data_IF_529731339846
#
_entry.id   IF_529731339846
#
_cell.length_a   1.000
_cell.length_b   1.000
_cell.length_c   1.000
_cell.angle_alpha   90.00
_cell.angle_beta   90.00
_cell.angle_gamma   90.00
#
_symmetry.space_group_name_H-M   'P 1'
#
loop_
_entity.id
_entity.type
_entity.pdbx_description
1 polymer ?
#
# COMPACT_ATOMS: atom_id res chain seq x y z
N UNK A 1 -61.60 11.97 0.99
CA UNK A 1 -60.15 12.43 0.45
C UNK A 1 -58.95 12.27 1.01
N UNK A 2 -58.61 11.21 0.71
CA UNK A 2 -57.71 10.81 -0.32
C UNK A 2 -56.02 11.13 0.74
N UNK A 3 -55.30 9.83 0.80
CA UNK A 3 -54.84 8.46 0.38
C UNK A 3 -53.63 8.08 0.91
N UNK A 4 -54.02 7.18 1.91
CA UNK A 4 -52.59 6.57 2.84
C UNK A 4 -53.09 4.77 2.09
N UNK A 5 -52.08 4.34 1.11
CA UNK A 5 -51.95 3.19 0.36
C UNK A 5 -51.12 2.84 0.51
N UNK A 6 -50.58 1.26 1.71
CA UNK A 6 -49.27 1.00 1.61
C UNK A 6 -48.87 0.67 0.29
N UNK A 7 -47.61 0.84 -0.07
CA UNK A 7 -46.97 0.22 -0.85
C UNK A 7 -46.67 -1.61 -1.18
N UNK A 8 -47.07 -1.79 -1.23
CA UNK A 8 -47.24 -3.59 -2.02
C UNK A 8 -45.84 -2.99 -2.64
N UNK A 9 -44.51 -4.46 -1.89
CA UNK A 9 -43.57 -4.34 -2.32
C UNK A 9 -43.62 -6.16 -3.07
N UNK A 10 -44.51 -5.98 -4.26
CA UNK A 10 -44.42 -7.65 -4.59
C UNK A 10 -43.26 -7.39 -5.74
N UNK A 11 -42.79 -7.98 -6.19
CA UNK A 11 -42.08 -8.52 -7.30
C UNK A 11 -40.24 -8.95 -7.19
N UNK A 12 -39.68 -9.87 -6.63
CA UNK A 12 -38.78 -10.26 -7.09
C UNK A 12 -38.54 -10.80 -8.31
N UNK A 13 -38.35 -9.35 -9.57
CA UNK A 13 -38.03 -9.55 -10.71
C UNK A 13 -36.36 -9.92 -11.07
N UNK A 14 -35.89 -11.42 -11.01
CA UNK A 14 -34.88 -11.56 -11.65
C UNK A 14 -34.12 -11.22 -12.49
N UNK A 15 -33.07 -9.56 -12.22
CA UNK A 15 -33.02 -8.95 -13.51
C UNK A 15 -31.61 -10.09 -14.23
N UNK A 16 -32.09 -10.68 -14.85
CA UNK A 16 -30.61 -11.51 -15.69
C UNK A 16 -29.83 -10.09 -16.27
N UNK A 17 -28.53 -10.99 -15.86
CA UNK A 17 -27.60 -9.93 -16.17
C UNK A 17 -27.50 -9.75 -18.10
N UNK A 18 -27.26 -8.64 -17.88
CA UNK A 18 -27.35 -7.95 -19.74
C UNK A 18 -26.23 -8.80 -20.03
N UNK A 19 -26.44 -9.90 -21.55
CA UNK A 19 -25.54 -10.19 -22.03
C UNK A 19 -25.20 -9.40 -23.34
N UNK A 20 -23.66 -8.84 -23.41
CA UNK A 20 -23.42 -7.90 -24.43
C UNK A 20 -23.13 -8.77 -25.65
N UNK A 21 -24.14 -8.68 -26.59
CA UNK A 21 -23.70 -8.98 -27.88
C UNK A 21 -22.86 -7.87 -28.68
N UNK A 22 -21.83 -9.03 -28.90
CA UNK A 22 -20.42 -8.59 -30.08
C UNK A 22 -21.19 -8.04 -30.89
N UNK A 23 -21.23 -6.73 -31.80
CA UNK A 23 -21.39 -6.50 -32.81
C UNK A 23 -19.68 -6.12 -33.63
N UNK A 24 -19.75 -6.52 -34.33
CA UNK A 24 -18.23 -6.29 -34.74
C UNK A 24 -18.66 -5.11 -36.04
N UNK A 25 -18.01 -3.75 -35.15
CA UNK A 25 -18.11 -2.68 -35.76
C UNK A 25 -16.98 -1.53 -35.55
N UNK A 26 -15.50 -1.90 -36.50
CA UNK A 26 -14.40 -0.93 -36.39
C UNK A 26 -14.94 0.73 -35.31
N UNK A 27 -14.22 0.71 -33.75
CA UNK A 27 -14.35 1.78 -33.28
C UNK A 27 -12.88 1.80 -32.79
N UNK A 28 -12.04 2.99 -32.96
CA UNK A 28 -10.56 3.07 -31.68
C UNK A 28 -10.98 3.29 -30.33
N UNK A 29 -11.07 1.94 -29.58
CA UNK A 29 -10.48 1.91 -28.09
C UNK A 29 -10.28 2.98 -27.49
N UNK A 30 -10.99 3.99 -26.81
CA UNK A 30 -10.87 4.73 -25.68
C UNK A 30 -10.37 3.82 -24.67
N UNK A 31 -9.02 3.98 -23.97
CA UNK A 31 -8.43 3.55 -22.83
C UNK A 31 -9.23 3.78 -21.49
N UNK A 32 -9.51 3.42 -20.69
CA UNK A 32 -10.17 3.82 -19.50
C UNK A 32 -9.13 4.37 -18.78
N UNK A 33 -9.10 5.51 -18.28
CA UNK A 33 -8.29 6.06 -17.50
C UNK A 33 -8.88 5.45 -16.03
N UNK A 34 -9.50 4.70 -15.31
CA UNK A 34 -10.02 4.33 -14.10
C UNK A 34 -8.39 4.39 -13.32
N UNK A 35 -7.90 5.02 -12.99
CA UNK A 35 -6.91 5.17 -12.14
C UNK A 35 -7.21 4.39 -10.60
N UNK A 36 -7.63 3.77 -10.00
CA UNK A 36 -8.10 3.15 -8.80
C UNK A 36 -7.26 4.02 -7.48
N UNK A 37 -7.77 4.69 -6.85
CA UNK A 37 -7.71 5.31 -5.60
C UNK A 37 -6.62 4.78 -4.72
N UNK A 38 -6.34 3.44 -4.91
CA UNK A 38 -5.46 2.54 -4.11
C UNK A 38 -4.12 2.49 -4.62
N UNK A 39 -3.72 3.29 -5.52
CA UNK A 39 -2.33 3.32 -5.83
C UNK A 39 -1.68 4.44 -4.96
N UNK A 40 -2.02 5.22 -3.65
CA UNK A 40 -1.15 5.75 -2.91
C UNK A 40 -0.68 5.07 -1.24
N UNK A 41 -0.71 3.52 -1.35
CA UNK A 41 -0.62 3.18 0.26
C UNK A 41 0.71 2.45 -0.47
N UNK A 42 0.93 2.22 -1.71
CA UNK A 42 2.42 1.96 -1.99
C UNK A 42 2.71 3.71 -2.12
N UNK A 43 3.51 4.16 -1.18
CA UNK A 43 4.01 5.15 -1.42
C UNK A 43 5.78 4.28 -1.67
N UNK A 44 5.72 4.55 -3.23
CA UNK A 44 6.25 4.70 -3.84
C UNK A 44 7.99 5.37 -3.37
N UNK A 45 8.44 4.99 -2.34
CA UNK A 45 9.33 6.00 -1.89
C UNK A 45 10.15 6.68 -3.34
N UNK A 46 9.88 7.82 -3.72
CA UNK A 46 11.05 8.61 -4.81
C UNK A 46 12.50 8.19 -4.19
N UNK A 47 12.87 7.22 -4.83
CA UNK A 47 14.98 6.90 -4.77
C UNK A 47 15.09 8.01 -4.98
N UNK A 48 15.28 8.66 -3.69
CA UNK A 48 16.23 10.57 -3.84
C UNK A 48 17.55 9.75 -4.13
N UNK A 49 17.88 10.29 -4.86
CA UNK A 49 19.79 9.70 -5.63
C UNK A 49 20.34 10.55 -4.44
N UNK A 50 20.82 10.20 -3.63
CA UNK A 50 21.14 10.53 -2.23
C UNK A 50 22.54 10.77 -3.15
N UNK A 51 23.04 11.80 -2.73
CA UNK A 51 24.69 12.38 -3.57
C UNK A 51 25.81 11.57 -2.77
N UNK A 52 25.85 10.93 -1.71
CA UNK A 52 26.67 10.03 -1.24
C UNK A 52 26.05 8.73 -1.66
N UNK A 53 27.72 7.67 -2.34
CA UNK A 53 27.49 6.30 -2.76
C UNK A 53 27.71 5.64 -1.15
N UNK A 54 26.93 4.17 -2.00
CA UNK A 54 27.09 3.60 -0.63
C UNK A 54 28.17 2.80 0.17
N UNK A 55 28.59 3.24 1.06
CA UNK A 55 30.15 2.40 1.66
C UNK A 55 30.27 1.21 1.89
N UNK A 56 30.31 -0.03 0.97
CA UNK A 56 30.10 -1.36 1.26
C UNK A 56 31.00 -2.25 2.43
N UNK A 57 32.52 -1.20 2.21
CA UNK A 57 33.37 -1.90 3.19
C UNK A 57 34.31 -0.69 4.48
N UNK A 58 33.93 -0.02 3.96
CA UNK A 58 34.03 1.09 4.46
C UNK A 58 33.62 1.50 6.06
N UNK A 59 34.27 2.14 7.60
CA UNK A 59 33.30 2.87 8.38
C UNK A 59 32.65 3.62 8.24
N UNK A 60 31.37 3.64 9.02
CA UNK A 60 30.27 4.37 9.26
C UNK A 60 29.20 4.31 8.58
N UNK A 61 28.08 4.30 8.95
CA UNK A 61 26.80 4.23 8.13
C UNK A 61 26.48 5.83 7.30
N UNK A 62 25.61 5.31 6.49
CA UNK A 62 25.92 6.90 5.37
C UNK A 62 24.56 7.02 4.64
N UNK A 63 23.60 5.87 5.10
CA UNK A 63 21.70 6.30 5.06
C UNK A 63 21.91 5.53 6.40
N UNK A 64 19.97 6.03 6.15
CA UNK A 64 19.22 5.31 7.42
C UNK A 64 18.19 5.36 6.56
N UNK A 65 17.23 4.03 6.86
CA UNK A 65 16.17 3.70 6.24
C UNK A 65 15.20 3.38 7.89
N UNK A 66 14.09 4.06 8.23
CA UNK A 66 13.10 4.30 9.00
C UNK A 66 11.82 3.07 8.16
N UNK A 67 11.47 1.69 9.42
CA UNK A 67 10.58 1.06 9.19
C UNK A 67 9.86 0.94 10.22
N UNK A 68 8.21 0.84 9.70
CA UNK A 68 7.30 0.91 10.99
C UNK A 68 5.91 0.21 11.06
N UNK A 69 5.66 -0.59 11.68
CA UNK A 69 4.51 -1.09 11.71
C UNK A 69 3.31 -1.57 12.58
N UNK A 70 2.40 -1.69 12.86
CA UNK A 70 1.13 -2.14 13.54
C UNK A 70 1.62 -3.41 14.36
N UNK A 71 1.60 -3.45 16.11
CA UNK A 71 1.86 -4.69 16.06
C UNK A 71 1.30 -5.93 16.12
N UNK A 72 0.92 -5.96 14.96
CA UNK A 72 0.03 -7.36 14.47
C UNK A 72 0.73 -8.54 14.01
N UNK A 73 0.29 -9.74 14.22
CA UNK A 73 1.61 -10.69 13.23
C UNK A 73 1.59 -10.51 11.42
N UNK A 74 0.27 -10.41 11.26
CA UNK A 74 0.43 -10.30 9.42
C UNK A 74 1.23 -8.87 9.27
N UNK A 75 0.83 -7.86 10.28
CA UNK A 75 2.17 -6.33 9.84
C UNK A 75 3.33 -6.56 10.26
N UNK A 76 3.80 -7.31 10.72
CA UNK A 76 5.05 -7.61 11.29
C UNK A 76 5.94 -8.75 10.27
N UNK A 77 4.92 -9.22 9.78
CA UNK A 77 5.50 -10.51 8.95
C UNK A 77 5.67 -10.03 7.51
N UNK A 78 5.08 -9.24 7.25
CA UNK A 78 5.32 -7.89 5.91
C UNK A 78 6.21 -6.92 5.93
N UNK A 79 6.65 -6.40 7.43
CA UNK A 79 7.27 -5.80 7.84
C UNK A 79 8.77 -6.35 7.49
N UNK A 80 9.14 -7.49 7.72
CA UNK A 80 10.42 -8.55 7.60
C UNK A 80 10.68 -8.90 6.08
N UNK A 81 9.03 -9.25 5.45
CA UNK A 81 9.48 -9.34 4.27
C UNK A 81 9.40 -7.98 3.25
N UNK A 82 9.44 -7.01 3.27
CA UNK A 82 9.94 -5.38 2.83
C UNK A 82 11.46 -5.09 3.23
N UNK A 83 12.04 -5.43 4.88
CA UNK A 83 12.94 -5.40 4.98
C UNK A 83 14.24 -6.23 3.97
N UNK A 84 13.65 -7.15 3.97
CA UNK A 84 14.52 -8.26 3.06
C UNK A 84 14.46 -8.10 1.84
N UNK A 85 13.89 -7.70 1.11
CA UNK A 85 13.78 -7.53 0.17
C UNK A 85 14.18 -6.41 -0.41
N UNK A 86 14.20 -4.94 0.43
CA UNK A 86 15.30 -4.24 0.41
C UNK A 86 16.77 -4.19 0.42
N UNK A 87 17.06 -5.51 1.23
CA UNK A 87 18.29 -5.38 1.84
C UNK A 87 19.15 -6.18 0.60
N UNK A 88 18.53 -6.75 -0.23
CA UNK A 88 18.51 -7.93 -1.08
C UNK A 88 18.36 -7.50 -2.30
N UNK A 89 18.12 -6.26 -2.57
CA UNK A 89 18.07 -4.89 -3.96
C UNK A 89 19.35 -4.40 -4.19
N UNK A 90 19.99 -3.85 -3.29
CA UNK A 90 21.27 -2.84 -3.76
C UNK A 90 22.60 -3.26 -2.91
N UNK A 91 22.85 -4.59 -2.78
CA UNK A 91 24.25 -5.19 -1.95
C UNK A 91 24.38 -4.04 -0.72
N UNK A 92 23.16 -4.03 0.28
CA UNK A 92 23.20 -2.56 1.23
C UNK A 92 24.26 -4.00 2.85
N UNK A 93 25.00 -3.02 3.36
CA UNK A 93 25.67 -3.46 4.48
C UNK A 93 25.42 -2.68 5.44
N UNK A 94 24.37 -3.42 6.30
CA UNK A 94 23.86 -3.14 7.11
C UNK A 94 24.62 -2.66 8.91
N UNK A 95 24.99 -1.66 9.14
CA UNK A 95 25.88 -1.14 10.23
C UNK A 95 25.24 -1.32 11.95
N UNK A 96 24.09 -0.75 11.93
CA UNK A 96 23.29 -0.36 13.22
C UNK A 96 21.96 -0.85 12.97
N UNK A 97 21.44 -1.07 14.05
CA UNK A 97 19.92 -1.43 13.81
C UNK A 97 19.30 -1.30 15.00
N UNK A 98 18.10 -0.35 15.28
CA UNK A 98 17.82 0.41 16.57
C UNK A 98 16.06 0.12 16.34
N UNK A 99 15.42 -0.54 17.54
CA UNK A 99 13.89 -0.69 17.69
C UNK A 99 13.66 0.32 19.02
N UNK A 100 12.33 0.73 18.66
CA UNK A 100 11.28 1.60 19.54
C UNK A 100 9.74 1.06 19.55
N UNK A 101 9.28 0.54 20.29
CA UNK A 101 7.94 0.35 20.57
C UNK A 101 7.46 1.87 20.97
N UNK A 102 6.95 2.38 20.20
CA UNK A 102 5.95 3.90 20.31
C UNK A 102 4.57 4.28 19.68
N UNK A 103 3.97 5.26 19.98
CA UNK A 103 2.30 5.83 19.40
C UNK A 103 2.58 6.73 18.20
N UNK A 104 2.46 5.90 17.30
CA UNK A 104 1.90 6.55 15.98
C UNK A 104 0.98 7.75 16.29
N UNK A 105 1.04 9.12 15.85
CA UNK A 105 0.10 10.04 15.36
C UNK A 105 -0.87 9.83 14.75
N UNK A 106 -2.19 9.91 14.98
CA UNK A 106 -2.97 9.10 13.55
C UNK A 106 -4.42 10.44 13.76
N UNK A 107 -5.85 9.36 13.11
CA UNK A 107 -6.72 9.28 13.51
C UNK A 107 -7.41 8.85 14.63
N UNK A 108 -5.90 7.56 15.14
CA UNK A 108 -6.66 6.85 16.48
C UNK A 108 -5.19 6.87 16.83
N UNK A 109 -4.20 7.13 18.04
CA UNK A 109 -3.10 6.82 18.46
C UNK A 109 -3.07 4.84 18.07
N UNK A 110 -2.08 4.56 18.22
CA UNK A 110 -1.84 3.13 17.77
C UNK A 110 -0.05 2.81 18.27
N UNK A 111 -0.31 1.63 19.20
CA UNK A 111 1.27 1.52 19.14
C UNK A 111 1.63 0.78 17.78
N UNK A 112 2.91 0.93 17.74
CA UNK A 112 4.01 0.77 16.09
C UNK A 112 4.90 0.15 16.89
N UNK A 113 5.72 -0.79 16.18
CA UNK A 113 6.88 -1.15 16.49
C UNK A 113 7.70 0.11 15.10
N UNK A 114 8.60 0.66 15.73
CA UNK A 114 9.35 1.49 14.56
C UNK A 114 10.84 0.44 14.65
N UNK A 115 11.91 0.32 13.75
CA UNK A 115 12.97 0.24 13.18
C UNK A 115 13.70 0.92 12.36
N UNK A 116 15.05 1.05 13.03
CA UNK A 116 15.44 2.24 11.96
C UNK A 116 16.67 1.68 11.77
N UNK A 117 17.13 1.13 10.67
CA UNK A 117 18.74 0.60 10.11
C UNK A 117 19.18 1.63 9.13
N UNK A 118 20.53 1.72 10.23
CA UNK A 118 21.57 2.72 10.02
C UNK A 118 22.77 1.79 8.76
N UNK A 119 23.06 1.69 7.34
CA UNK A 119 23.52 1.47 6.25
C UNK A 119 24.38 1.75 5.69
#
# INVERSE_FOLDING_TARGET
SDDDAPLSLEGDEDLDPISLETGDADAPATASKIQAFGAHAASGQQQQQFKRELNLTGAGATRVRVFHSKITVGALDHMAEMINNWVDSDQIEIKSVAQVVGVMEGKKPEPNLIVTVWY
#
